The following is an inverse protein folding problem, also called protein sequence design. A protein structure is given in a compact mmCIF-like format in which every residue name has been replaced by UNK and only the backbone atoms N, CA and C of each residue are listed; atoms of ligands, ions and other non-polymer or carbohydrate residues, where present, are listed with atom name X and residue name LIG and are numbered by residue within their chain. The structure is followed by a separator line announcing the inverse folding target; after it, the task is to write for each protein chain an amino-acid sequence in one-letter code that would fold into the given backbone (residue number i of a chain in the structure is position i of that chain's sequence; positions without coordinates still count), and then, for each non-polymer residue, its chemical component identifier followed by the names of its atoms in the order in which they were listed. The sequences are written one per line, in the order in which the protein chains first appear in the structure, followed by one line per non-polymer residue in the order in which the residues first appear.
data_IF_799359890624
#
_entry.id   IF_799359890624
#
_cell.length_a   1.000
_cell.length_b   1.000
_cell.length_c   1.000
_cell.angle_alpha   90.00
_cell.angle_beta   90.00
_cell.angle_gamma   90.00
#
_symmetry.space_group_name_H-M   'P 1'
#
loop_
_entity.id
_entity.type
_entity.pdbx_description
1 polymer ?
#
# COMPACT_ATOMS: atom_id res chain seq x y z
N UNK A 1 -5.63 -13.86 -10.76
CA UNK A 1 -4.41 -14.76 -10.25
C UNK A 1 -3.22 -14.51 -11.53
N UNK A 2 -1.83 -14.08 -11.03
CA UNK A 2 -0.96 -13.50 -11.56
C UNK A 2 -0.40 -14.63 -13.05
N UNK A 3 -1.18 -16.03 -13.27
CA UNK A 3 -1.06 -16.79 -14.21
C UNK A 3 0.38 -17.21 -14.25
N UNK A 4 1.08 -17.40 -13.09
CA UNK A 4 2.63 -17.87 -13.08
C UNK A 4 3.70 -17.26 -13.57
N UNK A 5 3.64 -15.79 -13.86
CA UNK A 5 4.18 -14.52 -13.95
C UNK A 5 5.03 -14.12 -12.72
N UNK A 6 4.03 -14.22 -10.79
CA UNK A 6 4.29 -13.50 -10.08
C UNK A 6 3.93 -12.46 -10.00
N UNK A 7 4.26 -11.55 -8.92
CA UNK A 7 3.80 -10.43 -8.51
C UNK A 7 4.89 -9.38 -9.33
N UNK A 8 5.79 -9.37 -9.98
CA UNK A 8 6.78 -8.89 -10.57
C UNK A 8 6.99 -8.80 -12.25
N UNK A 9 6.13 -9.79 -12.84
CA UNK A 9 6.30 -9.57 -14.20
C UNK A 9 4.60 -10.07 -14.48
N UNK A 10 4.02 -10.67 -13.74
CA UNK A 10 2.46 -10.41 -13.65
C UNK A 10 1.75 -8.89 -13.80
N UNK A 11 0.37 -8.90 -14.23
CA UNK A 11 -0.72 -8.09 -13.73
C UNK A 11 -0.34 -7.89 -12.05
N UNK A 12 -0.64 -5.98 -11.44
CA UNK A 12 -0.49 -5.77 -10.60
C UNK A 12 -1.90 -5.01 -10.65
N UNK A 13 -2.28 -4.41 -9.12
CA UNK A 13 -3.15 -3.37 -8.91
C UNK A 13 -2.57 -2.33 -8.11
N UNK A 14 -3.08 -0.74 -8.81
CA UNK A 14 -2.64 0.26 -7.78
C UNK A 14 -3.92 0.60 -6.88
N UNK A 15 -3.49 1.49 -5.68
CA UNK A 15 -4.15 1.66 -4.86
C UNK A 15 -3.93 3.13 -4.35
N UNK A 16 -4.96 3.99 -4.65
CA UNK A 16 -4.76 5.39 -3.83
C UNK A 16 -4.82 5.24 -2.34
N UNK A 17 -4.60 5.78 -1.26
CA UNK A 17 -5.04 5.65 0.41
C UNK A 17 -6.25 6.92 0.53
N UNK A 18 -5.96 7.72 -0.34
CA UNK A 18 -7.03 8.69 0.20
C UNK A 18 -8.46 8.11 -0.24
N UNK A 19 -8.77 7.17 -1.10
CA UNK A 19 -9.92 6.04 -1.27
C UNK A 19 -10.03 5.61 -0.59
N UNK A 20 -9.33 4.79 0.51
CA UNK A 20 -9.63 3.89 1.62
C UNK A 20 -10.02 4.41 3.19
N UNK A 21 -9.83 6.14 2.51
CA UNK A 21 -10.09 6.57 4.40
C UNK A 21 -10.96 7.95 4.02
N UNK A 22 -11.83 8.31 4.48
CA UNK A 22 -12.60 10.03 4.92
C UNK A 22 -11.38 10.70 5.11
N UNK A 23 -10.97 11.71 4.74
CA UNK A 23 -10.32 12.80 5.27
C UNK A 23 -8.75 12.25 5.21
N UNK A 24 -8.14 11.29 4.93
CA UNK A 24 -6.68 11.29 4.77
C UNK A 24 -5.63 12.44 4.77
N UNK A 25 -5.76 12.91 6.00
CA UNK A 25 -4.60 13.67 6.40
C UNK A 25 -3.95 13.52 7.76
N UNK A 26 -2.70 14.04 7.68
CA UNK A 26 -1.42 13.93 8.65
C UNK A 26 -2.22 14.38 10.33
N UNK A 27 -3.33 15.34 10.16
CA UNK A 27 -4.06 15.79 11.60
C UNK A 27 -5.31 14.30 12.00
N UNK A 28 -5.44 13.42 11.26
CA UNK A 28 -6.03 12.19 11.81
C UNK A 28 -5.57 10.85 11.85
N UNK A 29 -3.98 10.97 12.35
CA UNK A 29 -3.08 10.15 12.15
C UNK A 29 -3.07 8.83 13.15
N UNK A 30 -4.22 8.73 13.95
CA UNK A 30 -4.34 7.78 14.75
C UNK A 30 -5.41 7.06 14.24
N UNK A 31 -6.36 7.73 13.75
CA UNK A 31 -7.45 7.40 12.68
C UNK A 31 -6.99 6.63 11.40
N UNK A 32 -5.95 7.17 11.00
CA UNK A 32 -6.00 6.43 9.66
C UNK A 32 -4.61 5.16 10.17
N UNK A 33 -4.43 5.10 10.99
CA UNK A 33 -3.43 3.89 11.87
C UNK A 33 -4.55 2.79 12.41
N UNK A 34 -6.03 2.96 12.81
CA UNK A 34 -6.63 2.50 13.48
C UNK A 34 -7.77 1.72 12.48
N UNK A 35 -7.54 3.12 11.34
CA UNK A 35 -9.29 2.10 10.13
C UNK A 35 -8.66 2.69 8.67
N UNK A 36 -7.85 3.12 8.50
CA UNK A 36 -6.88 2.68 7.02
C UNK A 36 -6.13 1.66 7.12
N UNK A 37 -5.16 1.43 7.60
CA UNK A 37 -4.13 0.44 7.91
C UNK A 37 -4.73 -1.09 7.74
N UNK A 38 -5.84 -1.41 8.37
CA UNK A 38 -6.52 -2.36 8.12
C UNK A 38 -6.66 -3.08 7.03
N UNK A 39 -6.94 -2.01 6.09
CA UNK A 39 -7.87 -1.77 4.72
C UNK A 39 -7.06 -2.12 3.88
N UNK A 40 -5.56 -1.64 4.01
CA UNK A 40 -4.45 -1.75 3.52
C UNK A 40 -3.46 -2.82 3.80
N UNK A 41 -3.78 -3.59 4.53
CA UNK A 41 -3.04 -4.38 4.74
C UNK A 41 -4.34 -6.33 4.30
N UNK A 42 -5.73 -5.96 4.59
CA UNK A 42 -6.19 -7.16 3.85
C UNK A 42 -5.96 -6.89 2.50
N UNK A 43 -6.08 -5.87 1.33
CA UNK A 43 -6.08 -5.59 0.00
C UNK A 43 -4.48 -6.07 0.01
N UNK A 44 -3.65 -5.80 0.32
CA UNK A 44 -1.91 -6.53 0.54
C UNK A 44 -1.47 -8.10 0.88
N UNK A 45 -2.59 -8.52 1.92
CA UNK A 45 -2.96 -9.88 2.12
C UNK A 45 -3.59 -10.53 0.88
N UNK A 46 -4.82 -10.04 0.30
CA UNK A 46 -5.42 -10.53 -1.41
C UNK A 46 -4.09 -10.77 -2.42
N UNK A 47 -3.51 -9.50 -2.57
CA UNK A 47 -2.19 -9.08 -3.47
C UNK A 47 -1.59 -10.39 -3.56
N UNK A 48 -1.14 -10.18 -2.04
CA UNK A 48 0.51 -11.62 -1.56
C UNK A 48 -0.43 -12.91 -2.05
N UNK A 49 -1.62 -13.37 -1.84
CA UNK A 49 -2.60 -14.85 -2.10
C UNK A 49 -2.68 -15.21 -3.46
N UNK A 50 -2.80 -14.00 -4.16
CA UNK A 50 -2.67 -14.13 -5.72
C UNK A 50 -1.74 -13.88 -6.67
N UNK A 51 -0.33 -13.75 -5.98
CA UNK A 51 0.64 -13.52 -6.67
C UNK A 51 0.30 -12.06 -7.29
N UNK A 52 0.19 -11.59 -6.94
CA UNK A 52 -0.19 -10.20 -7.82
C UNK A 52 0.66 -8.76 -7.40
N UNK A 53 1.26 -7.91 -7.77
CA UNK A 53 1.89 -7.00 -7.48
C UNK A 53 0.64 -5.88 -6.71
N UNK A 54 0.99 -5.18 -5.76
CA UNK A 54 0.00 -3.99 -4.82
C UNK A 54 0.73 -2.71 -5.06
N UNK A 55 0.45 -1.77 -5.62
CA UNK A 55 1.26 -0.57 -6.25
C UNK A 55 0.61 0.77 -4.91
N UNK A 56 0.99 1.55 -3.94
CA UNK A 56 0.51 2.22 -3.22
C UNK A 56 0.72 3.79 -4.24
N UNK A 57 -0.29 4.29 -4.99
CA UNK A 57 0.33 5.52 -5.36
C UNK A 57 0.90 6.75 -4.82
N UNK A 58 1.68 7.42 -5.36
CA UNK A 58 1.51 8.54 -4.79
C UNK A 58 0.71 9.83 -4.99
N UNK A 59 0.16 10.77 -4.22
CA UNK A 59 -1.05 11.70 -3.95
C UNK A 59 -0.15 13.10 -3.59
N UNK A 60 -0.92 14.21 -3.14
CA UNK A 60 -0.76 15.33 -3.18
C UNK A 60 0.47 14.87 -1.86
N UNK A 61 1.95 16.31 -2.08
CA UNK A 61 2.98 16.01 -1.18
C UNK A 61 2.72 15.92 0.42
N UNK A 62 1.90 16.46 0.74
CA UNK A 62 1.09 16.56 2.21
C UNK A 62 1.21 15.33 2.89
N UNK A 63 0.82 14.25 1.90
CA UNK A 63 0.54 13.46 2.54
C UNK A 63 1.52 11.91 2.24
N UNK A 64 2.87 12.90 1.96
CA UNK A 64 3.71 11.71 1.47
C UNK A 64 4.35 11.14 3.21
N UNK A 65 4.60 11.94 4.13
CA UNK A 65 4.77 11.30 5.33
C UNK A 65 4.49 10.40 5.70
N UNK A 66 2.69 10.35 5.83
CA UNK A 66 1.59 9.86 6.44
C UNK A 66 1.61 7.78 5.69
N UNK A 67 1.98 8.42 4.11
CA UNK A 67 2.01 7.14 3.10
C UNK A 67 3.12 6.42 3.37
N UNK A 68 4.58 7.40 4.05
CA UNK A 68 5.64 6.40 4.68
C UNK A 68 5.99 5.89 5.57
N UNK A 69 4.47 6.07 7.09
CA UNK A 69 4.68 5.61 8.04
C UNK A 69 3.64 4.26 7.86
N UNK A 70 2.62 4.28 6.27
CA UNK A 70 2.21 3.21 6.41
C UNK A 70 2.45 1.94 5.47
N UNK A 71 3.40 2.74 5.01
CA UNK A 71 4.79 1.59 3.75
C UNK A 71 5.50 0.92 5.08
N UNK A 72 5.87 1.44 5.74
CA UNK A 72 6.94 1.14 7.28
C UNK A 72 6.08 -0.30 7.81
N UNK A 73 5.02 -0.02 8.15
CA UNK A 73 4.11 -0.75 8.75
C UNK A 73 3.78 -1.84 7.62
N UNK A 74 3.90 -1.37 6.48
CA UNK A 74 3.09 -2.65 5.74
C UNK A 74 4.35 -3.84 5.44
N UNK A 75 5.73 -2.67 5.15
CA UNK A 75 6.60 -3.46 4.61
C UNK A 75 7.35 -4.52 5.81
N UNK A 76 7.04 -4.55 6.95
CA UNK A 76 7.45 -4.86 8.31
C UNK A 76 6.59 -5.90 8.77
N UNK A 77 4.79 -6.05 8.27
CA UNK A 77 4.04 -7.08 8.67
C UNK A 77 4.28 -8.26 8.14
N UNK A 78 4.48 -9.27 9.85
CA UNK A 78 4.53 -10.48 9.53
C UNK A 78 4.05 -11.58 8.51
N UNK A 79 2.56 -10.72 7.96
CA UNK A 79 1.63 -11.29 7.07
C UNK A 79 2.22 -11.46 5.54
N UNK A 80 2.93 -10.73 5.34
CA UNK A 80 3.56 -9.61 4.02
C UNK A 80 5.16 -10.61 3.96
N UNK A 81 5.84 -11.10 5.19
CA UNK A 81 7.08 -12.05 5.07
C UNK A 81 7.05 -12.59 4.03
N UNK A 82 8.26 -12.92 3.21
CA UNK A 82 8.59 -13.11 1.96
C UNK A 82 8.20 -12.71 0.54
N UNK A 83 6.93 -12.25 0.82
CA UNK A 83 6.39 -11.36 -0.65
C UNK A 83 7.03 -10.38 -1.29
N UNK A 84 7.27 -10.17 -2.59
CA UNK A 84 8.25 -9.42 -3.19
C UNK A 84 7.20 -8.42 -4.24
N UNK A 85 6.14 -8.24 -3.83
CA UNK A 85 4.69 -7.61 -4.49
C UNK A 85 4.24 -6.06 -4.12
N UNK A 86 5.18 -5.83 -2.98
CA UNK A 86 4.82 -4.67 -2.62
C UNK A 86 5.42 -3.36 -3.15
N UNK A 87 4.76 -2.64 -3.98
CA UNK A 87 5.41 -1.39 -5.02
C UNK A 87 5.03 -0.03 -4.17
N UNK A 88 5.59 0.81 -4.29
CA UNK A 88 5.37 2.37 -3.95
C UNK A 88 5.70 3.62 -4.65
N UNK A 89 4.92 4.31 -5.33
CA UNK A 89 5.75 5.11 -5.98
C UNK A 89 6.19 6.51 -5.39
N UNK A 90 7.51 7.19 -5.76
CA UNK A 90 7.62 8.55 -5.75
C UNK A 90 7.87 9.55 -6.86
N UNK A 91 7.06 10.74 -6.61
CA UNK A 91 7.28 11.61 -7.49
C UNK A 91 8.58 12.37 -7.58
N UNK A 92 9.17 12.08 -8.65
CA UNK A 92 10.59 13.02 -8.62
C UNK A 92 10.69 14.20 -8.60
N UNK A 93 9.38 15.21 -9.04
CA UNK A 93 9.16 16.57 -8.44
C UNK A 93 8.89 17.16 -7.36
N UNK A 94 8.72 16.27 -6.33
CA UNK A 94 8.77 16.43 -4.96
C UNK A 94 9.83 17.40 -4.11
#
# INVERSE_FOLDING_TARGET
AAAGRGALAGPGISVKLSALHPRYLRAQLHRVHAELYPRLLALAQQARAHEIGLNIDAEESERLEISLDLLERLAFDPALAGWQGLGFVVQAYG
#
